data_IF_554532237013
#
_entry.id   IF_554532237013
#
_cell.length_a   1.000
_cell.length_b   1.000
_cell.length_c   1.000
_cell.angle_alpha   90.00
_cell.angle_beta   90.00
_cell.angle_gamma   90.00
#
_symmetry.space_group_name_H-M   'P 1'
#
loop_
_entity.id
_entity.type
_entity.pdbx_description
1 polymer ?
#
# COMPACT_ATOMS: atom_id res chain seq x y z
N UNK A 1 20.22 0.81 15.76
CA UNK A 1 19.09 -0.22 16.85
C UNK A 1 19.23 -1.87 15.48
N UNK A 2 19.66 -2.48 16.41
CA UNK A 2 19.74 -4.08 15.51
C UNK A 2 18.51 -5.19 16.16
N UNK A 3 17.68 -5.10 14.83
CA UNK A 3 16.62 -5.93 14.86
C UNK A 3 17.30 -7.55 14.99
N UNK A 4 17.26 -8.16 15.68
CA UNK A 4 17.68 -9.56 15.81
C UNK A 4 16.25 -10.49 16.10
N UNK A 5 16.19 -11.15 14.65
CA UNK A 5 15.01 -12.00 14.70
C UNK A 5 15.79 -12.77 14.03
N UNK A 6 15.70 -14.33 15.18
CA UNK A 6 16.15 -15.36 14.90
C UNK A 6 15.71 -16.56 14.38
N UNK A 7 16.08 -17.00 12.99
CA UNK A 7 15.16 -17.93 12.15
C UNK A 7 13.75 -17.76 11.86
N UNK A 8 14.01 -16.78 11.43
CA UNK A 8 12.72 -16.07 10.45
C UNK A 8 13.12 -15.58 9.07
N UNK A 9 12.88 -15.35 8.00
CA UNK A 9 13.02 -14.74 6.90
C UNK A 9 12.25 -12.93 7.16
N UNK A 10 13.33 -12.57 6.66
CA UNK A 10 13.05 -10.93 7.01
C UNK A 10 12.72 -10.25 5.56
N UNK A 11 11.40 -9.13 5.39
CA UNK A 11 11.40 -8.62 4.38
C UNK A 11 11.32 -6.80 4.84
N UNK A 12 12.24 -6.15 4.53
CA UNK A 12 12.30 -4.59 4.69
C UNK A 12 11.13 -3.98 4.22
N UNK A 13 10.21 -3.42 5.04
CA UNK A 13 9.14 -2.83 4.58
C UNK A 13 8.80 -1.92 3.90
N UNK A 14 7.86 -1.26 3.58
CA UNK A 14 7.44 -0.10 3.17
C UNK A 14 7.55 1.26 3.68
N UNK A 15 7.43 1.24 5.01
CA UNK A 15 8.26 2.47 6.44
C UNK A 15 9.60 2.93 5.85
N UNK A 16 10.12 1.79 5.35
CA UNK A 16 11.73 1.89 4.93
C UNK A 16 12.25 3.11 3.81
N UNK A 17 10.95 3.47 2.76
CA UNK A 17 10.87 4.11 1.59
C UNK A 17 12.04 3.99 0.89
N UNK A 18 11.97 2.49 0.51
CA UNK A 18 13.10 2.36 -0.89
C UNK A 18 13.03 3.21 -2.00
N UNK A 19 13.73 4.32 -2.22
CA UNK A 19 13.83 4.64 -3.68
C UNK A 19 14.99 4.45 -4.69
N UNK A 20 16.31 4.14 -4.36
CA UNK A 20 17.12 4.04 -5.10
C UNK A 20 17.91 2.65 -4.43
N UNK A 21 19.08 2.55 -5.22
CA UNK A 21 19.49 1.32 -5.47
C UNK A 21 21.11 1.46 -4.24
N UNK A 22 21.17 2.48 -3.83
CA UNK A 22 22.14 2.76 -2.43
C UNK A 22 21.54 2.34 -1.62
N UNK A 23 19.75 3.10 -0.82
CA UNK A 23 18.79 2.25 -0.33
C UNK A 23 18.90 0.65 -0.33
N UNK A 24 18.82 0.44 -1.54
CA UNK A 24 18.07 -1.11 -1.25
C UNK A 24 19.28 -2.08 -1.46
N UNK A 25 20.55 -1.81 -1.51
CA UNK A 25 21.79 -2.46 -1.40
C UNK A 25 22.15 -2.12 0.26
N UNK A 26 21.75 -1.18 1.32
CA UNK A 26 22.01 -1.30 2.65
C UNK A 26 21.72 -2.30 2.85
N UNK A 27 20.74 -3.64 2.93
CA UNK A 27 19.97 -3.92 3.07
C UNK A 27 20.56 -5.70 2.19
N UNK A 28 20.70 -6.70 3.09
CA UNK A 28 20.77 -7.90 2.28
C UNK A 28 19.57 -8.70 2.55
N UNK A 29 18.89 -8.52 2.93
CA UNK A 29 17.16 -9.01 2.90
C UNK A 29 16.75 -8.61 1.63
N UNK A 30 15.45 -8.97 1.27
CA UNK A 30 14.20 -8.43 0.12
C UNK A 30 13.89 -7.04 1.23
N UNK A 31 13.77 -6.25 -0.17
CA UNK A 31 13.21 -4.87 0.27
C UNK A 31 12.38 -4.87 -0.80
N UNK A 32 11.06 -4.41 0.02
CA UNK A 32 9.66 -3.09 -0.46
C UNK A 32 10.04 -2.11 -1.23
N UNK A 33 9.78 -2.21 -2.37
CA UNK A 33 10.29 -0.47 -3.28
C UNK A 33 9.35 0.11 -2.90
N UNK A 34 9.16 1.61 -2.59
CA UNK A 34 8.16 2.98 -2.49
C UNK A 34 7.26 2.61 -3.54
N UNK A 35 6.13 2.67 -3.36
CA UNK A 35 5.42 3.19 -4.16
C UNK A 35 5.23 4.11 -4.99
N UNK A 36 6.20 5.47 -4.92
CA UNK A 36 6.58 7.03 -5.60
C UNK A 36 7.85 6.24 -6.58
N UNK A 37 8.02 5.30 -6.46
CA UNK A 37 9.06 4.51 -7.75
C UNK A 37 8.53 4.83 -8.75
N UNK A 38 9.27 5.33 -9.83
CA UNK A 38 8.84 4.84 -10.85
C UNK A 38 9.48 3.92 -11.83
N UNK A 39 9.11 2.96 -13.02
CA UNK A 39 9.86 2.42 -13.35
C UNK A 39 11.26 2.55 -14.15
N UNK A 40 11.71 3.71 -14.04
CA UNK A 40 13.33 3.59 -13.74
C UNK A 40 14.24 3.85 -13.03
N UNK A 41 13.41 3.84 -12.08
CA UNK A 41 14.49 3.72 -10.82
C UNK A 41 14.39 2.26 -10.40
N UNK A 42 12.93 1.57 -10.35
CA UNK A 42 13.25 0.28 -9.90
C UNK A 42 14.34 -0.66 -11.00
N UNK A 43 14.03 -0.49 -12.20
CA UNK A 43 14.95 -1.17 -12.97
C UNK A 43 16.18 -0.86 -13.12
N UNK A 44 17.02 0.61 -12.64
CA UNK A 44 18.18 0.70 -11.71
C UNK A 44 18.48 0.05 -10.88
N UNK A 45 17.55 -0.15 -9.79
CA UNK A 45 17.73 -0.72 -8.13
C UNK A 45 17.74 -2.31 -8.58
N UNK A 46 17.35 -3.20 -9.56
CA UNK A 46 17.22 -4.56 -10.37
C UNK A 46 18.48 -4.84 -10.93
N UNK A 47 18.75 -4.00 -11.43
CA UNK A 47 20.54 -4.14 -12.44
C UNK A 47 21.58 -4.26 -11.53
N UNK A 48 21.19 -3.31 -9.90
CA UNK A 48 22.34 -3.84 -8.93
C UNK A 48 21.82 -4.83 -8.15
N UNK A 49 21.05 -5.70 -8.58
CA UNK A 49 21.23 -6.78 -7.58
C UNK A 49 20.40 -6.83 -6.40
N UNK A 50 19.27 -6.01 -6.32
CA UNK A 50 18.84 -5.78 -5.28
C UNK A 50 17.49 -6.71 -5.52
N UNK A 51 17.24 -7.43 -3.94
CA UNK A 51 16.16 -8.01 -4.24
C UNK A 51 15.14 -7.32 -3.63
N UNK A 52 14.41 -7.21 -4.96
CA UNK A 52 12.98 -6.01 -4.59
C UNK A 52 12.06 -7.08 -4.28
N UNK A 53 11.21 -6.83 -3.92
CA UNK A 53 9.43 -6.80 -3.95
C UNK A 53 8.44 -5.64 -4.35
N UNK A 54 7.65 -6.17 -5.68
CA UNK A 54 6.85 -4.40 -5.33
C UNK A 54 5.61 -4.85 -4.91
N UNK A 55 5.20 -3.92 -4.60
CA UNK A 55 3.38 -3.61 -4.34
C UNK A 55 2.81 -3.20 -5.72
N UNK A 56 1.97 -4.41 -6.07
CA UNK A 56 1.21 -3.88 -7.49
C UNK A 56 -0.42 -3.58 -7.44
N UNK A 57 -1.19 -3.75 -5.96
CA UNK A 57 -2.09 -3.81 -6.30
C UNK A 57 -2.41 -3.37 -5.15
N UNK A 58 -3.39 -2.18 -4.19
CA UNK A 58 -3.97 -2.15 -2.99
C UNK A 58 -3.86 -0.93 -2.85
N UNK A 59 -4.61 -0.24 -1.90
CA UNK A 59 -5.19 1.21 -1.59
C UNK A 59 -4.01 1.70 -0.66
N UNK A 60 -2.99 2.52 -1.53
CA UNK A 60 -2.14 3.02 -0.73
C UNK A 60 -2.51 3.90 0.11
N UNK A 61 -1.32 4.51 1.42
CA UNK A 61 -1.71 5.36 2.63
C UNK A 61 -0.97 7.03 1.94
N UNK A 62 -2.07 7.80 2.18
CA UNK A 62 -1.98 9.20 1.28
C UNK A 62 -1.65 10.19 2.43
N UNK A 63 -1.79 9.87 3.58
CA UNK A 63 -1.47 10.60 4.89
C UNK A 63 -1.50 10.12 6.15
N UNK A 64 -1.03 10.06 6.88
CA UNK A 64 -0.76 9.83 8.59
C UNK A 64 -0.87 11.06 9.36
N UNK A 65 -1.83 11.32 10.14
CA UNK A 65 -2.60 12.22 11.05
C UNK A 65 -2.03 11.92 12.68
N UNK A 66 -1.19 12.70 13.14
CA UNK A 66 -1.07 12.65 14.86
C UNK A 66 -2.27 12.89 14.98
N UNK A 67 -3.19 13.73 14.80
CA UNK A 67 -4.45 14.24 15.19
C UNK A 67 -5.91 13.54 14.45
N UNK A 68 -6.24 12.75 15.54
CA UNK A 68 -7.34 11.67 15.75
C UNK A 68 -8.56 12.95 15.13
N UNK A 69 -8.91 12.57 13.98
CA UNK A 69 -10.06 13.51 13.27
C UNK A 69 -11.28 13.16 13.47
N UNK A 70 -11.20 11.88 13.97
CA UNK A 70 -12.57 10.87 14.31
C UNK A 70 -12.98 11.37 15.91
N UNK A 71 -11.57 11.48 16.64
CA UNK A 71 -11.72 11.49 18.51
C UNK A 71 -12.38 13.70 18.41
N UNK A 72 -11.87 15.01 17.24
CA UNK A 72 -12.19 16.28 16.77
C UNK A 72 -13.68 16.25 16.70
N UNK A 73 -13.86 15.05 15.68
CA UNK A 73 -15.32 15.33 15.34
C UNK A 73 -16.81 14.63 16.34
N UNK A 74 -16.00 14.03 17.11
CA UNK A 74 -17.44 13.95 18.31
C UNK A 74 -17.08 14.55 19.57
N UNK A 75 -15.64 15.09 19.64
CA UNK A 75 -16.05 15.43 21.32
C UNK A 75 -15.45 17.17 21.47
N UNK A 76 -14.84 17.82 20.46
CA UNK A 76 -14.16 18.70 19.48
C UNK A 76 -12.86 19.15 20.31
N UNK A 77 -12.11 17.88 20.78
CA UNK A 77 -10.92 17.85 21.18
C UNK A 77 -10.58 16.80 21.12
N UNK A 78 -9.02 16.11 21.23
CA UNK A 78 -8.39 15.00 21.28
C UNK A 78 -8.76 14.59 22.77
N UNK A 79 -9.53 13.08 22.40
CA UNK A 79 -9.99 12.31 23.53
C UNK A 79 -9.34 10.97 22.88
N UNK A 80 -7.66 10.78 23.81
CA UNK A 80 -7.13 9.40 23.50
C UNK A 80 -7.42 8.20 24.02
N UNK A 81 -7.49 7.22 22.87
CA UNK A 81 -8.37 6.07 23.40
C UNK A 81 -9.77 6.02 23.46
N UNK A 82 -10.51 6.86 22.74
CA UNK A 82 -11.56 7.03 23.18
C UNK A 82 -12.88 5.75 22.69
N UNK A 83 -12.22 4.63 21.15
CA UNK A 83 -12.91 3.64 20.95
C UNK A 83 -13.79 3.69 19.90
N UNK A 84 -14.02 5.04 18.97
CA UNK A 84 -15.05 5.43 18.30
C UNK A 84 -14.85 4.94 16.84
N UNK A 85 -13.45 4.78 16.63
CA UNK A 85 -12.47 3.91 15.39
C UNK A 85 -12.95 2.62 15.38
N UNK A 86 -13.34 2.05 16.58
CA UNK A 86 -13.73 0.10 16.59
C UNK A 86 -14.92 0.08 16.78
N UNK A 87 -16.10 1.08 16.89
CA UNK A 87 -17.45 0.43 16.84
C UNK A 87 -18.23 0.94 14.96
N UNK A 88 -16.97 2.02 14.20
CA UNK A 88 -17.52 2.35 13.15
C UNK A 88 -16.19 2.39 12.19
N UNK A 89 -16.75 2.29 11.01
CA UNK A 89 -16.14 2.71 9.77
C UNK A 89 -16.03 4.21 9.27
N UNK A 90 -15.21 5.22 9.11
CA UNK A 90 -15.28 6.30 8.82
C UNK A 90 -14.67 7.02 7.58
N UNK A 91 -15.21 7.80 6.94
CA UNK A 91 -14.67 8.11 5.83
C UNK A 91 -14.44 9.94 5.46
N UNK A 92 -13.63 10.14 4.97
CA UNK A 92 -13.07 11.84 4.61
C UNK A 92 -13.71 11.94 3.49
N UNK A 93 -14.80 13.05 3.04
CA UNK A 93 -15.43 13.58 2.05
C UNK A 93 -14.43 15.07 1.23
N UNK A 94 -14.04 14.84 0.41
CA UNK A 94 -13.29 16.67 -0.01
C UNK A 94 -14.82 17.31 -0.49
N UNK A 95 -14.03 18.59 -0.87
CA UNK A 95 -14.45 19.82 -1.49
C UNK A 95 -15.36 19.19 -2.45
N UNK A 96 -14.78 18.20 -3.00
CA UNK A 96 -15.31 17.27 -5.02
C UNK A 96 -16.21 16.22 -4.36
N UNK A 97 -16.18 15.84 -3.34
CA UNK A 97 -17.68 14.00 -2.79
C UNK A 97 -16.51 12.91 -3.02
N UNK A 98 -15.22 13.36 -3.62
CA UNK A 98 -14.75 12.20 -3.05
C UNK A 98 -14.15 11.66 -1.39
N UNK A 99 -14.23 10.57 -1.42
CA UNK A 99 -14.45 9.78 -0.18
C UNK A 99 -13.00 8.76 -0.10
N UNK A 100 -12.45 9.40 0.74
CA UNK A 100 -11.80 8.46 1.04
C UNK A 100 -11.49 7.93 2.78
N UNK A 101 -10.71 6.55 2.61
CA UNK A 101 -11.33 6.06 4.12
C UNK A 101 -10.14 6.15 5.30
N UNK A 102 -10.87 5.91 6.39
CA UNK A 102 -9.53 6.25 7.34
C UNK A 102 -9.45 4.83 8.32
N UNK A 103 -8.52 4.31 8.95
CA UNK A 103 -8.29 3.28 9.63
C UNK A 103 -7.95 4.38 11.01
N UNK A 104 -7.81 3.58 12.13
CA UNK A 104 -6.43 4.35 13.43
C UNK A 104 -5.91 2.89 13.88
N UNK A 105 -5.08 3.05 13.73
CA UNK A 105 -4.12 2.43 14.94
C UNK A 105 -4.36 2.08 16.35
N UNK A 106 -2.76 1.87 16.68
CA UNK A 106 -2.89 1.54 18.33
C UNK A 106 -2.80 2.88 18.59
N UNK A 107 -1.99 4.14 17.99
CA UNK A 107 -1.45 5.20 19.11
C UNK A 107 -2.74 5.99 18.39
N UNK A 108 -3.82 5.54 17.56
CA UNK A 108 -4.94 6.46 17.72
C UNK A 108 -4.32 7.83 16.86
N UNK A 109 -3.27 7.15 15.59
CA UNK A 109 -3.41 8.13 14.67
C UNK A 109 -4.12 7.59 13.33
N UNK A 110 -4.59 8.53 12.96
CA UNK A 110 -5.32 8.22 11.38
C UNK A 110 -4.22 8.39 10.06
N UNK A 111 -4.40 6.96 9.40
CA UNK A 111 -3.79 6.45 8.30
C UNK A 111 -5.34 7.02 7.71
N UNK A 112 -4.84 7.42 6.02
CA UNK A 112 -6.31 8.16 5.21
C UNK A 112 -5.57 7.09 4.00
N UNK A 113 -6.32 6.61 3.23
CA UNK A 113 -6.25 5.93 2.50
C UNK A 113 -6.54 6.67 1.00
N UNK A 114 -5.86 5.79 -0.15
CA UNK A 114 -6.25 6.79 -1.41
C UNK A 114 -7.80 6.47 -1.83
N UNK A 115 -8.56 6.66 -2.17
CA UNK A 115 -9.91 6.44 -2.64
C UNK A 115 -10.35 5.50 -3.14
N UNK A 116 -9.33 5.04 -4.49
CA UNK A 116 -9.47 4.06 -5.43
C UNK A 116 -8.17 3.16 -4.70
N UNK A 117 -8.07 1.44 -5.36
CA UNK A 117 -6.45 0.70 -5.50
C UNK A 117 -5.80 1.30 -6.83
N UNK A 118 -4.58 1.38 -6.39
CA UNK A 118 -3.58 1.36 -7.77
C UNK A 118 -3.31 -0.24 -7.97
N UNK A 119 -2.93 -0.06 -9.41
CA UNK A 119 -2.73 -1.15 -9.86
C UNK A 119 -1.49 -0.59 -11.06
N UNK A 120 -0.41 -1.87 -10.30
CA UNK A 120 0.71 -1.96 -11.72
C UNK A 120 0.54 -2.56 -12.62
N UNK A 121 0.26 -2.08 -13.72
CA UNK A 121 0.19 -2.67 -14.98
C UNK A 121 2.09 -3.41 -15.59
N UNK A 122 1.34 -4.71 -16.54
CA UNK A 122 2.81 -5.23 -17.17
C UNK A 122 4.06 -5.32 -16.18
N UNK A 123 3.65 -5.81 -14.73
CA UNK A 123 4.75 -5.67 -13.99
C UNK A 123 5.42 -7.11 -13.69
N UNK A 124 4.73 -8.14 -14.81
CA UNK A 124 5.40 -9.16 -14.76
C UNK A 124 6.68 -8.97 -16.13
N UNK A 125 6.84 -7.90 -16.56
CA UNK A 125 7.57 -7.51 -17.62
C UNK A 125 8.75 -6.79 -16.70
N UNK A 126 8.99 -7.23 -15.52
CA UNK A 126 10.18 -6.62 -14.66
C UNK A 126 10.56 -7.85 -13.80
N UNK A 127 10.36 -8.59 -14.01
CA UNK A 127 10.68 -10.33 -13.30
C UNK A 127 11.03 -10.15 -11.83
N UNK A 128 10.55 -9.21 -11.36
CA UNK A 128 10.43 -9.19 -9.40
C UNK A 128 9.74 -9.64 -8.86
N UNK A 129 10.17 -10.39 -7.29
CA UNK A 129 8.51 -10.83 -6.52
C UNK A 129 7.84 -9.52 -6.02
N UNK A 130 6.17 -9.67 -6.33
CA UNK A 130 5.30 -9.04 -6.20
C UNK A 130 4.31 -9.50 -5.20
N UNK A 131 3.94 -8.04 -4.18
CA UNK A 131 2.74 -8.66 -3.02
C UNK A 131 1.47 -7.72 -3.93
N UNK A 132 0.38 -7.96 -3.01
CA UNK A 132 -0.97 -7.33 -2.95
C UNK A 132 -1.12 -6.95 -1.75
N UNK A 133 -1.43 -6.05 -1.22
CA UNK A 133 -2.41 -5.42 -0.42
C UNK A 133 -3.77 -5.32 -0.48
N UNK A 134 -4.42 -5.69 0.28
CA UNK A 134 -5.79 -5.92 0.43
C UNK A 134 -6.23 -5.31 1.62
N UNK A 135 -6.74 -3.91 2.40
CA UNK A 135 -7.14 -3.29 3.53
C UNK A 135 -8.47 -2.87 3.39
N UNK A 136 -9.35 -3.03 3.23
CA UNK A 136 -10.45 -2.83 3.06
C UNK A 136 -11.68 -3.68 2.57
N UNK A 137 -11.32 -4.39 1.82
CA UNK A 137 -11.99 -5.60 0.63
C UNK A 137 -12.24 -6.60 1.58
N UNK A 138 -13.33 -6.52 1.00
CA UNK A 138 -14.60 -8.11 1.81
C UNK A 138 -14.16 -9.57 1.43
N UNK A 139 -13.98 -10.65 2.06
CA UNK A 139 -13.05 -11.60 1.63
C UNK A 139 -13.87 -11.75 0.01
N UNK A 140 -14.94 -11.66 -0.38
CA UNK A 140 -15.69 -12.33 -1.99
C UNK A 140 -14.91 -11.31 -2.54
N UNK A 141 -14.89 -9.83 -2.44
CA UNK A 141 -14.05 -8.96 -3.04
C UNK A 141 -12.52 -9.37 -3.06
N UNK A 142 -12.15 -9.73 -2.16
CA UNK A 142 -10.33 -10.29 -2.07
C UNK A 142 -10.53 -11.33 -3.31
N UNK A 143 -11.11 -12.58 -3.08
CA UNK A 143 -11.32 -13.63 -3.85
C UNK A 143 -11.27 -13.00 -5.22
N UNK A 144 -12.34 -12.44 -6.01
CA UNK A 144 -12.52 -11.72 -7.16
C UNK A 144 -11.57 -10.94 -7.23
N UNK A 145 -10.28 -10.38 -6.89
CA UNK A 145 -9.20 -9.34 -7.01
C UNK A 145 -8.14 -10.26 -7.43
N UNK A 146 -7.71 -11.56 -6.79
CA UNK A 146 -7.09 -12.05 -6.65
C UNK A 146 -7.22 -13.06 -8.51
N UNK A 147 -8.16 -13.64 -8.70
CA UNK A 147 -8.96 -14.33 -9.67
C UNK A 147 -8.73 -13.25 -11.36
N UNK A 148 -8.96 -12.09 -10.55
CA UNK A 148 -8.55 -11.09 -12.08
C UNK A 148 -6.99 -10.72 -12.33
N UNK A 149 -6.18 -10.54 -11.34
CA UNK A 149 -5.10 -10.36 -11.22
C UNK A 149 -4.37 -11.67 -11.58
N UNK A 150 -4.47 -12.76 -11.40
CA UNK A 150 -4.38 -14.27 -11.86
C UNK A 150 -4.62 -14.03 -13.40
N UNK A 151 -5.84 -13.91 -14.22
CA UNK A 151 -6.46 -13.81 -15.24
C UNK A 151 -5.46 -12.76 -16.30
N UNK A 152 -5.23 -11.54 -15.60
CA UNK A 152 -3.74 -10.42 -15.80
C UNK A 152 -2.84 -11.22 -16.30
N UNK A 153 -2.12 -11.74 -15.01
CA UNK A 153 -0.87 -12.35 -15.28
C UNK A 153 -0.66 -13.35 -16.13
N UNK A 154 -1.89 -14.12 -16.82
CA UNK A 154 -1.69 -15.37 -17.69
C UNK A 154 -1.54 -15.06 -18.68
N UNK A 155 -2.46 -13.96 -19.46
CA UNK A 155 -3.07 -13.37 -20.52
C UNK A 155 -2.35 -12.09 -21.45
N UNK A 156 -1.62 -11.52 -20.57
CA UNK A 156 -1.55 -10.06 -21.11
C UNK A 156 -2.25 -9.14 -21.32
N UNK A 157 -3.88 -9.52 -21.30
CA UNK A 157 -4.72 -8.69 -21.66
C UNK A 157 -5.20 -7.48 -20.54
N UNK A 158 -5.78 -6.24 -21.40
CA UNK A 158 -6.61 -5.33 -20.22
C UNK A 158 -8.02 -6.30 -19.81
N UNK A 159 -8.22 -6.59 -18.69
CA UNK A 159 -9.37 -6.98 -18.69
C UNK A 159 -10.85 -6.08 -18.19
N UNK A 160 -12.19 -6.48 -18.17
CA UNK A 160 -13.12 -5.84 -18.33
C UNK A 160 -13.52 -5.22 -17.07
N UNK A 161 -13.00 -5.49 -15.56
CA UNK A 161 -13.07 -5.39 -14.03
C UNK A 161 -13.63 -3.71 -14.17
N UNK A 162 -15.22 -3.88 -14.19
CA UNK A 162 -15.85 -2.93 -13.69
C UNK A 162 -15.36 -1.68 -12.13
N UNK A 163 -14.53 -2.55 -11.86
CA UNK A 163 -13.79 -1.69 -10.35
C UNK A 163 -12.87 -0.86 -10.64
N UNK A 164 -12.92 0.77 -10.83
CA UNK A 164 -12.61 1.37 -11.11
C UNK A 164 -10.97 1.54 -9.87
N UNK A 165 -9.99 1.35 -10.88
CA UNK A 165 -8.68 1.79 -10.20
C UNK A 165 -7.78 3.12 -10.64
N UNK A 166 -6.73 3.22 -10.01
CA UNK A 166 -5.59 4.33 -10.71
C UNK A 166 -4.41 3.54 -11.30
N UNK A 167 -4.11 4.20 -12.16
CA UNK A 167 -3.04 3.29 -13.19
C UNK A 167 -1.72 4.14 -12.09
N UNK A 168 -1.27 3.12 -11.12
CA UNK A 168 0.26 3.27 -10.24
C UNK A 168 1.46 4.29 -11.31
N UNK A 169 1.73 4.82 -10.36
CA UNK A 169 3.50 5.81 -10.90
C UNK A 169 4.06 4.86 -11.08
N UNK A 170 3.64 4.08 -11.77
CA UNK A 170 5.03 3.10 -12.24
C UNK A 170 5.17 3.76 -14.32
N UNK A 171 4.84 4.94 -13.83
CA UNK A 171 4.93 5.60 -15.79
C UNK A 171 6.67 5.43 -15.96
#
# INVERSE_FOLDING_TARGET
MTLVVKDHPLIIGQGFNIYNHYDAYAFKEPVIASFECTRKQIRQMKDYNADLILPIYGKTENMISEHCVISQSYFHKKVPHCGMCKKHSYKIVDRKGVSFEIFTDSSCRNHILHNEPIYVENHQSMNISYFIMMTTETENETVTVLEDIKKRTSKGKKSDLKQSYVVGYFK
#
